data_IF_795126013984
#
_entry.id   IF_795126013984
#
_cell.length_a   1.000
_cell.length_b   1.000
_cell.length_c   1.000
_cell.angle_alpha   90.00
_cell.angle_beta   90.00
_cell.angle_gamma   90.00
#
_symmetry.space_group_name_H-M   'P 1'
#
loop_
_entity.id
_entity.type
_entity.pdbx_description
1 polymer ?
#
# COMPACT_ATOMS: atom_id res chain seq x y z
N UNK A 1 21.81 22.18 22.14
CA UNK A 1 22.37 22.06 20.63
C UNK A 1 21.57 21.14 19.67
N UNK A 2 21.25 21.77 18.46
CA UNK A 2 19.99 20.99 17.54
C UNK A 2 20.31 20.04 17.21
N UNK A 3 20.84 18.73 18.01
CA UNK A 3 20.66 17.60 17.38
C UNK A 3 19.24 17.34 17.03
N UNK A 4 19.33 17.04 15.34
CA UNK A 4 18.25 16.70 14.94
C UNK A 4 17.78 17.18 14.06
N UNK A 5 18.36 18.41 13.41
CA UNK A 5 17.41 19.05 12.62
C UNK A 5 18.41 19.78 11.67
N UNK A 6 18.63 19.90 10.30
CA UNK A 6 19.64 20.66 9.46
C UNK A 6 19.12 21.49 8.47
N UNK A 7 19.59 22.60 8.64
CA UNK A 7 19.40 23.61 7.09
C UNK A 7 20.01 23.46 6.18
N UNK A 8 19.22 23.22 5.18
CA UNK A 8 20.68 23.41 3.78
C UNK A 8 20.10 24.41 3.05
N UNK A 9 20.81 25.27 2.72
CA UNK A 9 20.86 26.41 2.10
C UNK A 9 20.53 26.30 0.66
N UNK A 10 21.72 25.17 0.23
CA UNK A 10 21.23 24.99 -1.33
C UNK A 10 19.60 24.87 -2.01
N UNK A 11 18.80 23.83 -1.07
CA UNK A 11 17.33 23.85 -1.45
C UNK A 11 16.65 24.80 -0.38
N UNK A 12 16.91 25.60 0.00
CA UNK A 12 16.03 26.29 1.31
C UNK A 12 14.89 25.70 2.28
N UNK A 13 16.02 24.37 2.37
CA UNK A 13 14.75 23.25 3.16
C UNK A 13 15.78 22.80 4.36
N UNK A 14 14.81 22.80 4.92
CA UNK A 14 15.04 22.49 6.71
C UNK A 14 15.14 21.00 6.80
N UNK A 15 15.90 20.01 7.27
CA UNK A 15 15.66 18.90 7.37
C UNK A 15 15.43 18.19 8.98
N UNK A 16 14.45 17.47 8.84
CA UNK A 16 14.76 16.42 10.29
C UNK A 16 15.27 15.04 10.24
N UNK A 17 16.38 14.94 10.65
CA UNK A 17 16.66 13.81 10.68
C UNK A 17 16.72 12.75 10.84
N UNK A 18 15.85 12.60 12.45
CA UNK A 18 15.42 11.42 13.23
C UNK A 18 14.20 11.11 12.01
N UNK A 19 13.46 11.62 11.35
CA UNK A 19 12.44 11.39 10.63
C UNK A 19 12.47 11.31 9.13
N UNK A 20 13.65 11.53 8.55
CA UNK A 20 14.40 11.63 7.45
C UNK A 20 13.25 12.23 6.24
N UNK A 21 12.66 13.68 6.57
CA UNK A 21 12.01 14.29 6.05
C UNK A 21 11.99 16.10 6.12
N UNK A 22 12.19 16.69 5.14
CA UNK A 22 12.07 18.12 4.93
C UNK A 22 10.62 18.34 5.54
N UNK A 23 10.40 19.77 6.86
CA UNK A 23 9.55 20.43 7.76
C UNK A 23 9.30 21.53 6.23
N UNK A 24 7.83 21.47 6.06
CA UNK A 24 7.35 22.55 5.39
C UNK A 24 7.52 24.06 6.01
N UNK A 25 7.85 25.04 5.49
CA UNK A 25 7.42 26.76 6.33
C UNK A 25 6.16 26.43 7.07
N UNK A 26 5.92 26.67 8.07
CA UNK A 26 4.58 27.02 8.78
C UNK A 26 4.83 26.76 10.42
N UNK A 27 4.76 27.52 11.19
CA UNK A 27 4.74 27.58 12.48
C UNK A 27 3.85 26.43 12.84
N UNK A 28 2.82 26.33 12.93
CA UNK A 28 1.67 25.38 13.31
C UNK A 28 2.15 24.00 12.67
N UNK A 29 2.57 23.66 11.81
CA UNK A 29 3.47 22.31 11.24
C UNK A 29 4.06 21.90 12.33
N UNK A 30 5.34 23.35 12.31
CA UNK A 30 6.81 22.73 12.86
C UNK A 30 6.19 22.46 14.50
N UNK A 31 5.05 22.74 15.19
CA UNK A 31 4.81 22.70 16.43
C UNK A 31 4.11 21.76 16.83
N UNK A 32 2.88 20.94 15.64
CA UNK A 32 2.57 20.17 15.53
C UNK A 32 4.28 18.71 15.42
N UNK A 33 4.82 18.70 14.19
CA UNK A 33 5.64 18.02 13.88
C UNK A 33 6.44 17.82 15.81
N UNK A 34 6.82 18.72 15.80
CA UNK A 34 7.80 18.72 17.47
C UNK A 34 7.33 18.60 18.46
N UNK A 35 5.98 18.51 18.79
CA UNK A 35 5.08 17.98 19.86
C UNK A 35 4.51 16.17 19.49
N UNK A 36 5.06 15.80 18.43
CA UNK A 36 4.85 14.40 17.95
C UNK A 36 5.42 13.44 18.14
N UNK A 37 5.80 11.89 18.17
CA UNK A 37 6.72 11.30 18.59
C UNK A 37 7.68 11.63 17.25
N UNK A 38 8.36 11.26 16.80
CA UNK A 38 9.51 11.01 17.78
C UNK A 38 10.16 11.94 19.48
N UNK A 39 10.16 12.93 18.79
CA UNK A 39 10.23 14.79 19.40
C UNK A 39 10.07 15.03 20.93
N UNK A 40 8.77 14.83 21.20
CA UNK A 40 7.82 15.04 22.15
C UNK A 40 7.79 16.39 22.90
N UNK A 41 8.70 17.48 22.00
CA UNK A 41 9.07 18.79 22.42
C UNK A 41 7.92 19.56 23.18
N UNK A 42 8.83 20.18 24.70
CA UNK A 42 7.44 20.92 25.10
C UNK A 42 8.57 22.25 25.42
N UNK A 43 7.75 23.35 26.14
CA UNK A 43 7.85 24.26 26.96
C UNK A 43 8.91 25.15 25.87
N UNK A 44 10.17 26.06 26.87
CA UNK A 44 11.55 26.70 26.20
C UNK A 44 12.54 26.19 25.12
N UNK A 45 12.40 25.13 25.15
CA UNK A 45 13.22 24.15 24.21
C UNK A 45 11.99 24.30 22.75
N UNK A 46 11.26 24.16 22.62
CA UNK A 46 10.39 23.91 21.45
C UNK A 46 10.12 25.28 21.26
N UNK A 47 10.16 26.49 22.36
CA UNK A 47 10.16 27.92 21.68
C UNK A 47 11.22 28.87 21.10
N UNK A 48 12.33 27.71 21.35
CA UNK A 48 13.58 28.11 21.14
C UNK A 48 13.79 27.58 19.38
N UNK A 49 13.51 26.02 19.67
CA UNK A 49 13.74 25.56 18.25
C UNK A 49 12.99 26.18 16.68
N UNK A 50 11.88 26.76 17.60
CA UNK A 50 10.65 27.97 16.49
C UNK A 50 11.03 28.60 16.51
N UNK A 51 11.59 29.26 17.19
CA UNK A 51 12.50 30.74 17.15
C UNK A 51 13.34 30.32 16.01
N UNK A 52 14.29 29.71 15.93
CA UNK A 52 15.22 29.11 14.89
C UNK A 52 14.88 28.88 13.84
N UNK A 53 13.73 27.95 13.28
CA UNK A 53 13.15 27.91 12.16
C UNK A 53 12.54 29.08 11.53
N UNK A 54 12.29 30.07 12.71
CA UNK A 54 11.80 31.07 12.10
C UNK A 54 12.61 32.18 11.08
N UNK A 55 14.15 31.92 11.64
CA UNK A 55 15.18 32.86 11.36
C UNK A 55 15.85 32.39 9.77
N UNK A 56 15.34 31.45 9.17
CA UNK A 56 15.70 30.98 7.90
C UNK A 56 14.58 30.83 6.68
N UNK A 57 15.18 31.08 5.89
CA UNK A 57 14.49 31.64 4.73
C UNK A 57 14.54 29.96 4.37
N UNK A 58 12.66 29.32 4.22
CA UNK A 58 12.98 28.14 3.58
C UNK A 58 11.59 28.32 2.47
N UNK A 59 11.81 27.81 1.45
CA UNK A 59 10.59 27.83 0.40
C UNK A 59 9.73 26.43 0.87
N UNK A 60 8.57 27.21 -0.35
CA UNK A 60 7.51 26.08 -0.42
C UNK A 60 7.62 25.13 -0.73
N UNK A 61 7.27 23.59 -0.78
CA UNK A 61 7.26 22.47 -0.97
C UNK A 61 7.23 22.61 -2.66
N UNK A 62 6.20 22.99 -3.26
CA UNK A 62 6.07 23.11 -5.15
C UNK A 62 7.35 24.25 -5.79
N UNK A 63 8.21 24.98 -4.51
CA UNK A 63 9.04 25.89 -5.03
C UNK A 63 10.68 25.13 -5.34
N UNK A 64 10.71 23.94 -4.20
CA UNK A 64 11.99 23.49 -4.25
C UNK A 64 12.14 22.79 -5.08
N UNK A 65 13.24 23.53 -5.85
CA UNK A 65 14.07 22.42 -7.07
C UNK A 65 14.61 21.07 -6.88
N UNK A 66 13.73 19.98 -7.74
CA UNK A 66 14.47 18.28 -7.41
C UNK A 66 15.81 18.35 -7.61
N UNK A 67 16.29 17.17 -6.80
CA UNK A 67 17.47 17.48 -6.81
C UNK A 67 17.87 16.27 -7.83
N UNK A 68 18.96 15.98 -8.66
CA UNK A 68 18.95 14.58 -9.33
C UNK A 68 20.67 13.75 -8.60
N UNK A 69 20.88 14.55 -7.48
CA UNK A 69 22.02 14.14 -6.48
C UNK A 69 21.28 12.83 -5.21
N UNK A 70 21.69 12.27 -4.81
CA UNK A 70 21.36 12.16 -3.26
C UNK A 70 21.66 13.41 -2.49
N UNK A 71 20.99 13.61 -1.49
CA UNK A 71 20.87 14.53 -0.57
C UNK A 71 20.87 14.11 0.65
N UNK A 72 22.40 14.44 1.57
CA UNK A 72 22.62 13.62 2.93
C UNK A 72 21.51 13.41 3.78
N UNK A 73 20.73 12.69 4.41
CA UNK A 73 19.82 12.95 5.95
C UNK A 73 18.46 12.58 4.95
N UNK A 74 18.40 12.58 3.95
CA UNK A 74 16.86 12.33 2.96
C UNK A 74 16.55 10.39 3.30
N UNK A 75 15.58 10.72 4.09
CA UNK A 75 15.75 8.86 3.79
C UNK A 75 15.62 8.02 2.39
N UNK A 76 16.28 7.14 1.84
CA UNK A 76 16.15 6.41 1.01
C UNK A 76 15.14 5.70 0.87
N UNK A 77 14.18 5.45 -0.26
CA UNK A 77 12.92 4.61 -0.32
C UNK A 77 13.10 3.96 -1.89
N UNK A 78 12.92 2.42 -1.81
CA UNK A 78 13.29 1.73 -2.65
C UNK A 78 11.75 1.93 -3.72
N UNK A 79 11.80 2.07 -5.17
CA UNK A 79 10.68 2.63 -5.99
C UNK A 79 11.08 1.90 -7.55
N UNK A 80 10.42 2.43 -8.46
CA UNK A 80 10.60 1.61 -9.51
C UNK A 80 10.50 2.85 -10.87
N UNK A 81 11.12 3.45 -11.21
CA UNK A 81 11.24 4.16 -12.34
C UNK A 81 10.92 3.65 -14.01
N UNK A 82 9.95 4.33 -14.48
CA UNK A 82 9.68 3.82 -16.30
C UNK A 82 10.86 3.60 -17.05
N UNK A 83 10.88 2.47 -17.61
CA UNK A 83 12.23 2.59 -18.91
C UNK A 83 12.29 3.85 -20.04
N UNK A 84 10.58 3.44 -20.10
CA UNK A 84 10.59 4.18 -21.62
C UNK A 84 10.21 5.76 -21.26
N UNK A 85 9.38 6.30 -20.25
CA UNK A 85 9.12 7.98 -19.83
C UNK A 85 10.14 8.41 -19.47
N UNK A 86 11.16 7.35 -18.50
CA UNK A 86 12.23 7.87 -17.68
C UNK A 86 11.78 9.07 -16.88
N UNK A 87 10.65 9.84 -16.80
CA UNK A 87 10.41 10.64 -15.84
C UNK A 87 9.29 10.13 -14.99
N UNK A 88 8.81 8.65 -14.86
CA UNK A 88 7.79 8.22 -14.27
C UNK A 88 7.65 7.70 -13.00
N UNK A 89 8.08 8.12 -11.97
CA UNK A 89 9.06 7.96 -10.65
C UNK A 89 7.92 6.97 -9.88
N UNK A 90 7.71 5.91 -9.07
CA UNK A 90 6.84 5.45 -8.04
C UNK A 90 7.41 4.29 -6.90
N UNK A 91 6.89 4.79 -5.99
CA UNK A 91 7.44 3.64 -4.82
C UNK A 91 6.65 2.54 -5.30
N UNK A 92 5.51 2.45 -5.51
CA UNK A 92 4.43 1.13 -5.76
C UNK A 92 4.45 0.38 -7.11
N UNK A 93 4.69 -0.87 -7.03
CA UNK A 93 4.49 -1.75 -7.91
C UNK A 93 3.47 -1.59 -9.00
N UNK A 94 2.09 -1.55 -8.42
CA UNK A 94 1.06 -1.62 -9.20
C UNK A 94 1.21 0.02 -9.69
N UNK A 95 1.39 0.91 -8.80
CA UNK A 95 1.27 1.89 -9.78
C UNK A 95 2.27 2.32 -11.23
N UNK A 96 3.26 1.71 -11.06
CA UNK A 96 4.26 1.77 -12.47
C UNK A 96 3.61 0.70 -13.06
N UNK A 97 2.73 -0.18 -12.49
CA UNK A 97 1.94 -1.61 -13.55
C UNK A 97 0.84 -0.74 -14.58
N UNK A 98 0.12 0.35 -13.49
CA UNK A 98 -0.96 1.42 -14.16
C UNK A 98 -0.69 2.18 -15.07
N UNK A 99 0.65 2.93 -15.19
CA UNK A 99 1.43 3.90 -15.79
C UNK A 99 1.51 3.23 -16.51
N UNK A 100 2.28 2.01 -17.07
CA UNK A 100 2.84 1.59 -18.22
C UNK A 100 1.82 1.07 -19.03
N UNK A 101 0.80 0.72 -18.48
CA UNK A 101 -0.57 0.22 -19.11
C UNK A 101 -1.53 1.31 -19.55
N UNK A 102 -1.55 2.53 -19.02
CA UNK A 102 -2.34 3.56 -19.32
C UNK A 102 -1.72 4.51 -20.43
N UNK A 103 -0.42 4.83 -19.80
CA UNK A 103 0.31 5.83 -21.08
C UNK A 103 0.86 4.99 -22.35
N UNK A 104 1.43 3.96 -21.98
CA UNK A 104 2.51 2.86 -23.10
C UNK A 104 1.60 2.02 -23.69
N UNK A 105 0.45 2.04 -23.21
CA UNK A 105 -0.73 0.44 -23.56
C UNK A 105 0.33 -0.39 -23.87
N UNK A 106 1.34 -0.89 -22.74
CA UNK A 106 1.77 -2.20 -22.64
C UNK A 106 1.61 -2.62 -21.78
N UNK A 107 1.44 -4.45 -21.78
CA UNK A 107 0.51 -5.25 -20.49
C UNK A 107 1.43 -5.88 -20.06
N UNK A 108 1.49 -5.24 -18.77
CA UNK A 108 2.91 -5.70 -17.85
C UNK A 108 3.04 -7.19 -18.01
N UNK A 109 1.82 -7.65 -18.12
CA UNK A 109 1.69 -9.32 -17.96
C UNK A 109 2.61 -10.45 -19.22
N UNK A 110 2.46 -9.44 -20.07
CA UNK A 110 3.76 -10.00 -21.34
C UNK A 110 5.12 -9.63 -21.23
N UNK A 111 5.58 -8.88 -20.09
CA UNK A 111 7.29 -8.63 -20.11
C UNK A 111 7.37 -9.24 -18.87
N UNK A 112 6.89 -10.51 -18.12
CA UNK A 112 7.85 -11.26 -16.96
C UNK A 112 9.13 -11.07 -16.94
N UNK A 113 9.99 -11.31 -18.17
CA UNK A 113 11.15 -11.81 -18.31
C UNK A 113 12.10 -10.59 -18.06
N UNK A 114 11.49 -9.30 -18.88
CA UNK A 114 12.31 -8.11 -19.50
C UNK A 114 10.92 -6.83 -19.05
N UNK A 115 11.10 -6.77 -17.66
CA UNK A 115 10.15 -5.92 -16.98
C UNK A 115 10.51 -4.22 -17.59
N UNK A 116 9.57 -3.49 -18.17
CA UNK A 116 10.07 -2.21 -18.30
C UNK A 116 10.01 -1.27 -17.50
N UNK A 117 9.94 -1.58 -16.40
CA UNK A 117 10.62 -0.61 -15.41
C UNK A 117 11.59 -0.98 -14.80
N UNK A 118 12.70 0.03 -14.27
CA UNK A 118 14.01 -0.84 -13.57
C UNK A 118 13.38 -0.53 -11.85
N UNK A 119 14.32 -1.22 -11.26
CA UNK A 119 14.03 -0.59 -9.72
C UNK A 119 15.38 0.13 -9.17
N UNK A 120 14.55 1.13 -8.38
CA UNK A 120 15.58 2.57 -8.13
C UNK A 120 15.38 2.92 -7.08
N UNK A 121 16.49 3.71 -6.48
CA UNK A 121 16.50 4.20 -4.92
C UNK A 121 16.13 5.84 -5.34
N UNK A 122 14.98 6.19 -4.81
CA UNK A 122 14.28 7.38 -4.53
C UNK A 122 14.76 7.92 -3.48
N UNK A 123 14.26 9.49 -3.34
CA UNK A 123 14.44 10.31 -2.14
C UNK A 123 13.21 11.08 -2.00
N UNK A 124 12.87 12.07 -1.83
CA UNK A 124 11.55 12.62 -1.48
C UNK A 124 12.10 14.03 -0.32
N UNK A 125 11.92 14.82 -0.37
CA UNK A 125 11.72 15.65 0.57
C UNK A 125 11.01 15.76 1.81
N UNK A 126 9.54 15.52 0.64
CA UNK A 126 8.18 15.54 1.43
C UNK A 126 7.54 14.55 1.61
N UNK A 127 6.78 14.13 2.97
CA UNK A 127 6.02 12.99 2.74
C UNK A 127 4.71 13.01 2.84
N UNK A 128 4.20 13.81 2.48
CA UNK A 128 2.73 14.30 2.27
C UNK A 128 2.58 14.33 0.91
N UNK A 129 1.62 13.28 0.83
CA UNK A 129 1.35 12.01 -0.42
C UNK A 129 1.10 13.04 -1.66
N UNK A 130 0.25 14.69 -1.65
CA UNK A 130 0.23 15.53 -2.79
C UNK A 130 1.30 16.44 -2.77
N UNK A 131 2.13 16.16 -2.51
CA UNK A 131 3.84 17.17 -2.12
C UNK A 131 5.10 16.12 -1.96
N UNK A 132 4.84 15.08 -2.26
CA UNK A 132 5.91 14.02 -2.89
C UNK A 132 6.39 14.40 -4.28
N UNK A 133 7.82 14.42 -4.33
CA UNK A 133 8.29 14.46 -5.94
C UNK A 133 9.39 13.59 -5.43
N UNK A 134 9.53 12.78 -5.81
CA UNK A 134 10.28 11.58 -6.00
C UNK A 134 11.26 12.22 -6.79
N UNK A 135 12.77 11.51 -6.48
CA UNK A 135 14.15 11.32 -7.59
C UNK A 135 14.99 10.40 -7.45
N UNK A 136 15.63 10.30 -8.79
CA UNK A 136 16.63 9.23 -8.51
C UNK A 136 17.96 9.58 -8.06
N UNK A 137 18.19 8.87 -7.22
CA UNK A 137 19.53 9.25 -6.47
C UNK A 137 20.23 8.01 -7.43
N UNK A 138 21.34 8.64 -8.90
CA UNK A 138 22.02 8.10 -9.54
C UNK A 138 23.12 8.33 -8.23
N UNK A 139 23.54 6.63 -8.22
CA UNK A 139 25.07 7.07 -7.25
C UNK A 139 24.66 5.60 -6.30
N UNK A 140 23.39 4.82 -6.56
CA UNK A 140 23.48 3.43 -5.73
C UNK A 140 23.50 1.93 -6.75
N UNK A 141 24.23 2.34 -7.59
CA UNK A 141 24.22 1.32 -8.75
C UNK A 141 26.19 0.95 -8.61
N UNK A 142 25.95 -0.19 -7.47
CA UNK A 142 27.30 -1.06 -7.23
C UNK A 142 27.90 -1.37 -5.27
N UNK A 143 26.64 -2.16 -5.29
CA UNK A 143 26.59 -3.55 -4.48
C UNK A 143 25.82 -4.33 -4.79
N UNK A 144 25.66 -4.96 -5.95
CA UNK A 144 25.09 -6.57 -6.42
C UNK A 144 26.43 -7.21 -5.64
N UNK A 145 26.19 -8.34 -4.58
CA UNK A 145 26.84 -9.27 -4.32
C UNK A 145 27.31 -9.04 -2.61
N UNK A 146 26.34 -9.52 -1.82
CA UNK A 146 26.65 -10.78 -0.76
C UNK A 146 26.02 -10.25 0.76
N UNK A 147 24.35 -10.66 0.65
CA UNK A 147 24.19 -11.25 2.06
C UNK A 147 23.26 -11.95 1.09
N UNK A 148 23.70 -12.95 1.06
CA UNK A 148 22.85 -14.32 1.16
C UNK A 148 22.00 -14.71 2.02
N UNK A 149 20.98 -13.88 2.17
CA UNK A 149 20.13 -14.26 3.19
C UNK A 149 19.94 -15.56 3.33
N UNK A 150 20.84 -16.08 4.30
CA UNK A 150 20.19 -16.89 4.88
C UNK A 150 18.90 -16.99 5.65
N UNK A 151 17.85 -17.22 5.01
CA UNK A 151 16.70 -17.07 5.68
C UNK A 151 16.61 -18.41 5.99
N UNK A 152 16.66 -18.14 7.76
CA UNK A 152 16.76 -18.68 8.92
C UNK A 152 15.94 -19.94 8.61
N UNK A 153 16.22 -20.92 8.89
CA UNK A 153 15.51 -22.03 8.21
C UNK A 153 13.86 -21.92 8.91
N UNK A 154 13.59 -21.22 10.06
CA UNK A 154 12.32 -21.21 10.62
C UNK A 154 11.13 -20.11 10.36
N UNK A 155 11.98 -19.04 9.30
CA UNK A 155 11.03 -18.19 8.66
C UNK A 155 10.52 -18.72 7.55
N UNK A 156 11.16 -19.52 7.02
CA UNK A 156 10.46 -20.23 5.27
C UNK A 156 9.12 -21.35 5.69
N UNK A 157 9.85 -21.95 7.03
CA UNK A 157 8.51 -22.63 7.26
C UNK A 157 6.93 -22.22 7.89
N UNK A 158 7.58 -20.25 8.73
CA UNK A 158 6.36 -19.89 9.15
C UNK A 158 5.66 -19.38 7.80
N UNK A 159 6.25 -18.95 6.77
CA UNK A 159 5.52 -18.70 5.61
C UNK A 159 4.27 -20.18 4.84
N UNK A 160 5.57 -20.75 5.60
CA UNK A 160 4.62 -22.12 4.02
C UNK A 160 3.56 -22.71 5.15
N UNK A 161 3.53 -22.07 6.84
CA UNK A 161 2.53 -22.51 7.56
C UNK A 161 1.29 -21.70 7.85
N UNK A 162 1.94 -20.54 7.16
CA UNK A 162 0.63 -19.43 7.04
C UNK A 162 -0.03 -19.43 5.71
N UNK A 163 0.77 -20.00 4.44
CA UNK A 163 0.11 -20.37 3.53
C UNK A 163 -1.27 -21.81 3.66
N UNK A 164 -0.86 -22.85 4.16
CA UNK A 164 -1.50 -23.42 4.95
C UNK A 164 -2.87 -23.44 5.50
N UNK A 165 -2.21 -22.03 6.66
CA UNK A 165 -3.47 -22.13 7.48
C UNK A 165 -4.69 -20.80 6.72
N UNK A 166 -4.28 -20.00 5.50
CA UNK A 166 -4.78 -19.56 4.72
C UNK A 166 -5.79 -20.12 3.86
N UNK A 167 -5.19 -21.38 2.83
CA UNK A 167 -6.01 -22.40 2.33
C UNK A 167 -6.75 -22.94 3.50
N UNK A 168 -6.97 -23.03 4.67
CA UNK A 168 -7.74 -23.85 6.06
C UNK A 168 -8.78 -22.86 5.90
N UNK A 169 -8.49 -21.88 6.46
CA UNK A 169 -9.56 -20.59 6.36
C UNK A 169 -10.26 -20.06 5.05
N UNK A 170 -9.65 -20.37 4.15
CA UNK A 170 -10.65 -20.37 3.10
C UNK A 170 -11.46 -21.13 2.67
N UNK A 171 -11.21 -22.41 3.18
CA UNK A 171 -12.17 -24.14 2.64
C UNK A 171 -13.22 -23.22 4.10
N UNK A 172 -12.97 -22.84 5.05
CA UNK A 172 -13.76 -23.16 6.55
C UNK A 172 -14.57 -21.66 6.41
N UNK A 173 -14.16 -21.07 5.70
CA UNK A 173 -15.29 -19.28 5.32
C UNK A 173 -16.23 -20.05 4.49
N UNK A 174 -15.98 -21.03 3.01
CA UNK A 174 -16.49 -21.33 1.97
C UNK A 174 -18.05 -22.41 2.65
N UNK A 175 -17.02 -23.03 3.64
CA UNK A 175 -17.91 -23.93 4.56
C UNK A 175 -19.21 -23.18 5.35
N UNK A 176 -18.65 -22.01 5.83
CA UNK A 176 -19.58 -21.07 7.02
C UNK A 176 -20.04 -20.25 5.62
N UNK A 177 -20.03 -20.53 4.95
CA UNK A 177 -20.74 -19.26 4.07
C UNK A 177 -21.63 -20.56 3.60
N UNK A 178 -21.73 -21.55 3.19
CA UNK A 178 -23.03 -22.43 2.93
C UNK A 178 -23.89 -22.79 3.66
N UNK A 179 -23.40 -22.64 5.29
CA UNK A 179 -24.85 -22.51 5.89
C UNK A 179 -25.23 -21.16 6.25
N UNK A 180 -26.71 -22.05 6.14
CA UNK A 180 -28.13 -20.75 6.30
C UNK A 180 -27.89 -20.23 7.73
N UNK A 181 -27.53 -18.95 7.81
CA UNK A 181 -28.11 -17.97 9.33
C UNK A 181 -28.91 -17.43 9.25
N UNK A 182 -29.00 -17.20 10.42
CA UNK A 182 -30.77 -16.86 10.86
C UNK A 182 -30.47 -14.89 10.90
N UNK A 183 -31.51 -14.35 11.03
CA UNK A 183 -31.94 -12.98 10.47
C UNK A 183 -31.52 -11.85 12.06
N UNK A 184 -30.72 -12.55 12.90
CA UNK A 184 -30.58 -12.07 14.03
C UNK A 184 -29.78 -11.47 14.35
N UNK A 185 -28.76 -11.12 13.32
CA UNK A 185 -28.02 -10.58 13.77
C UNK A 185 -27.58 -9.02 13.08
N UNK A 186 -28.89 -8.43 12.39
CA UNK A 186 -29.19 -7.08 12.37
C UNK A 186 -30.93 -7.10 12.28
N UNK A 187 -31.08 -6.21 12.82
CA UNK A 187 -32.75 -5.84 13.15
C UNK A 187 -33.34 -5.52 11.88
N UNK A 188 -32.63 -4.43 10.89
CA UNK A 188 -32.79 -3.93 9.61
C UNK A 188 -32.78 -5.23 7.82
N UNK A 189 -32.41 -6.55 8.41
CA UNK A 189 -32.51 -7.51 7.91
C UNK A 189 -33.56 -8.34 7.97
N UNK A 190 -34.26 -7.86 9.04
CA UNK A 190 -35.57 -9.19 8.98
C UNK A 190 -36.77 -8.63 8.42
N UNK A 191 -37.16 -9.82 7.16
CA UNK A 191 -38.55 -9.67 6.68
C UNK A 191 -39.24 -10.37 7.58
N UNK A 192 -40.22 -9.44 7.66
CA UNK A 192 -41.42 -9.96 8.86
C UNK A 192 -42.67 -10.99 8.17
N UNK A 193 -42.48 -11.23 7.33
CA UNK A 193 -43.67 -12.38 6.17
C UNK A 193 -42.37 -14.02 6.69
N UNK A 194 -41.39 -13.51 6.74
CA UNK A 194 -40.79 -14.77 7.19
C UNK A 194 -40.49 -15.08 8.42
N UNK A 195 -40.53 -14.44 9.05
CA UNK A 195 -40.89 -14.62 10.80
C UNK A 195 -42.40 -15.35 11.11
N UNK A 196 -43.37 -14.78 10.67
CA UNK A 196 -44.85 -15.21 10.67
C UNK A 196 -45.20 -16.46 10.26
N UNK A 197 -44.62 -16.88 9.01
CA UNK A 197 -44.06 -18.32 8.41
C UNK A 197 -43.44 -19.71 9.21
N UNK A 198 -42.63 -19.30 9.84
CA UNK A 198 -41.55 -19.89 10.75
C UNK A 198 -40.03 -20.52 9.94
N UNK A 199 -40.46 -20.14 8.55
CA UNK A 199 -39.43 -20.48 7.03
C UNK A 199 -37.93 -20.37 7.43
N UNK A 200 -38.00 -19.51 8.97
CA UNK A 200 -36.58 -19.11 9.19
C UNK A 200 -35.91 -19.56 9.69
N UNK A 201 -36.88 -20.48 10.69
CA UNK A 201 -36.54 -21.02 11.81
C UNK A 201 -36.44 -22.97 10.95
N UNK A 202 -37.05 -22.91 10.17
CA UNK A 202 -36.66 -24.27 9.49
C UNK A 202 -35.75 -24.29 8.57
N UNK A 203 -34.96 -22.95 8.28
CA UNK A 203 -34.33 -23.20 7.01
C UNK A 203 -32.80 -22.91 7.75
N UNK A 204 -32.55 -22.53 8.76
CA UNK A 204 -31.53 -22.11 10.00
C UNK A 204 -30.65 -23.28 10.09
N UNK A 205 -29.50 -23.32 9.91
CA UNK A 205 -28.28 -24.63 9.98
C UNK A 205 -27.91 -25.41 8.19
N UNK A 206 -29.31 -25.04 7.72
CA UNK A 206 -29.33 -25.75 6.19
C UNK A 206 -27.97 -25.71 5.44
N UNK A 207 -27.26 -26.28 4.78
CA UNK A 207 -26.61 -26.28 3.50
C UNK A 207 -26.97 -25.39 2.33
N UNK A 208 -26.72 -24.83 1.62
CA UNK A 208 -27.48 -23.78 0.39
C UNK A 208 -27.33 -24.61 -0.49
N UNK A 209 -25.94 -25.57 -0.42
CA UNK A 209 -25.75 -26.35 -1.66
C UNK A 209 -26.69 -28.17 -1.81
N UNK A 210 -27.03 -28.08 -0.60
CA UNK A 210 -28.18 -29.35 -0.52
C UNK A 210 -29.45 -29.06 -0.90
N UNK A 211 -30.09 -27.62 -0.71
CA UNK A 211 -31.22 -27.14 -1.10
C UNK A 211 -30.87 -27.30 -2.42
N UNK A 212 -30.27 -26.60 -3.26
CA UNK A 212 -29.72 -26.19 -4.51
C UNK A 212 -29.74 -27.20 -5.40
N UNK A 213 -29.11 -28.45 -4.72
CA UNK A 213 -29.24 -29.84 -5.88
C UNK A 213 -30.80 -30.30 -5.23
N UNK A 214 -31.26 -30.56 -4.46
CA UNK A 214 -32.65 -30.53 -4.11
C UNK A 214 -33.89 -30.65 -5.16
N UNK A 215 -33.45 -29.08 -5.84
CA UNK A 215 -34.59 -28.53 -6.85
C UNK A 215 -34.04 -28.30 -8.23
N UNK A 216 -32.54 -29.18 -8.01
CA UNK A 216 -32.19 -28.62 -9.67
C UNK A 216 -32.27 -29.94 -10.39
N UNK A 217 -33.22 -29.43 -11.42
CA UNK A 217 -33.49 -30.37 -12.47
C UNK A 217 -32.79 -31.48 -13.01
N UNK A 218 -32.52 -32.53 -13.69
CA UNK A 218 -31.62 -33.58 -14.52
C UNK A 218 -31.64 -32.74 -15.70
N UNK A 219 -30.38 -31.72 -16.43
CA UNK A 219 -30.41 -31.60 -17.77
C UNK A 219 -30.35 -33.15 -19.01
N UNK A 220 -31.64 -33.28 -19.30
CA UNK A 220 -31.66 -34.75 -19.80
C UNK A 220 -30.60 -33.98 -21.17
N UNK A 221 -29.30 -34.91 -21.27
CA UNK A 221 -28.70 -34.72 -22.30
C UNK A 221 -29.33 -35.39 -23.88
N UNK A 222 -30.50 -34.82 -24.32
CA UNK A 222 -31.08 -35.34 -25.63
C UNK A 222 -32.00 -34.36 -26.18
N UNK A 223 -31.44 -33.21 -26.66
CA UNK A 223 -31.98 -32.38 -27.87
C UNK A 223 -30.79 -32.59 -28.79
N UNK A 224 -30.35 -34.02 -29.41
CA UNK A 224 -29.99 -33.80 -30.42
C UNK A 224 -31.24 -34.05 -31.76
N UNK A 225 -32.23 -33.45 -32.30
CA UNK A 225 -33.18 -33.34 -33.03
C UNK A 225 -32.61 -33.24 -34.10
N UNK A 226 -31.85 -34.21 -34.59
CA UNK A 226 -31.07 -34.14 -36.00
C UNK A 226 -32.83 -34.34 -37.09
N UNK A 227 -33.68 -33.61 -37.57
CA UNK A 227 -33.98 -33.93 -38.85
C UNK A 227 -34.03 -33.84 -39.86
N UNK A 228 -33.97 -35.58 -40.27
CA UNK A 228 -33.47 -36.06 -41.66
C UNK A 228 -34.86 -36.28 -42.60
N UNK A 229 -34.72 -35.87 -43.66
CA UNK A 229 -35.58 -35.44 -45.10
C UNK A 229 -37.14 -34.97 -44.78
#
# INVERSE_FOLDING_TARGET
MSEGFVYKPEWQVLLCTECGFCLRPGRDIWLRHLRQKPHCLRGAPLKAIVGLFESYDLLAPEQVAVSTQAVDGLRLLDGFQCVTCLADLTQSLQTIQLHVSKVHQQKPALHKKSPIWRTCKLQTFFAETRLVRYFVVNGATGAADASTNDLDSGEADFFKQLDKDVAVVEEDVKAEANIVHGFSSHRSAVVPWLRRTGIEEHTRGLKKDEMHASFAVPKNADDDCSGAL
#
